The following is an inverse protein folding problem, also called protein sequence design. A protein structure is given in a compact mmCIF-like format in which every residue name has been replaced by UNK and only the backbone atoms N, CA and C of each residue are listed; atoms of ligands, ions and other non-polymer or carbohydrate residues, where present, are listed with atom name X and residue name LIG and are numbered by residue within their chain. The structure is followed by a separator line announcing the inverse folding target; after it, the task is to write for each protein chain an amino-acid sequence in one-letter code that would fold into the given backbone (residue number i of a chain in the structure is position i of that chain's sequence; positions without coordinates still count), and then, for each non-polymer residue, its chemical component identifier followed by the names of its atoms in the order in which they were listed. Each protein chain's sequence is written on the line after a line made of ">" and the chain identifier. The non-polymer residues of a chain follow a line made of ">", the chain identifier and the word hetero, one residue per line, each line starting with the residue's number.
data_IF_725565720807
#
_entry.id   IF_725565720807
#
_cell.length_a   1.000
_cell.length_b   1.000
_cell.length_c   1.000
_cell.angle_alpha   90.00
_cell.angle_beta   90.00
_cell.angle_gamma   90.00
#
_symmetry.space_group_name_H-M   'P 1'
#
loop_
_entity.id
_entity.type
_entity.pdbx_description
1 polymer ?
#
# COMPACT_ATOMS: atom_id res chain seq x y z
N UNK A 1 18.47 34.27 1.22
CA UNK A 1 18.75 33.04 1.52
C UNK A 1 18.17 31.82 1.20
N UNK A 2 18.96 30.90 0.39
CA UNK A 2 18.19 29.75 0.00
C UNK A 2 18.34 28.66 1.16
N UNK A 3 17.37 27.69 1.61
CA UNK A 3 17.08 26.81 2.75
C UNK A 3 17.68 25.51 1.66
N UNK A 4 18.96 24.74 2.34
CA UNK A 4 19.48 23.64 1.94
C UNK A 4 19.16 22.68 2.69
N UNK A 5 18.50 20.99 2.88
CA UNK A 5 18.35 20.05 3.69
C UNK A 5 19.87 19.60 3.80
N UNK A 6 20.62 18.85 4.45
CA UNK A 6 21.82 17.95 4.56
C UNK A 6 21.23 16.72 3.97
N UNK A 7 20.24 16.04 4.41
CA UNK A 7 19.40 14.56 4.35
C UNK A 7 18.84 14.60 3.48
N UNK A 8 18.35 15.57 2.62
CA UNK A 8 17.13 15.87 1.34
C UNK A 8 17.34 14.36 0.23
N UNK A 9 18.70 13.66 -0.03
CA UNK A 9 18.47 12.53 -0.55
C UNK A 9 18.03 11.50 0.21
N UNK A 10 18.17 11.35 1.53
CA UNK A 10 17.52 10.38 2.76
C UNK A 10 15.89 10.38 2.58
N UNK A 11 15.35 11.82 2.26
CA UNK A 11 13.78 11.89 2.63
C UNK A 11 13.69 11.60 0.78
N UNK A 12 14.07 11.56 -0.32
CA UNK A 12 13.59 11.28 -1.50
C UNK A 12 13.86 9.81 -1.33
N UNK A 13 14.64 9.09 -1.00
CA UNK A 13 15.01 7.70 -0.70
C UNK A 13 13.58 6.96 0.21
N UNK A 14 13.33 7.51 1.17
CA UNK A 14 12.60 7.38 1.73
C UNK A 14 11.05 7.04 1.10
N UNK A 15 10.46 8.41 0.41
CA UNK A 15 9.32 8.81 -0.71
C UNK A 15 9.54 7.07 -1.50
N UNK A 16 10.68 7.35 -2.32
CA UNK A 16 10.54 5.65 -3.01
C UNK A 16 10.57 4.80 -2.88
N UNK A 17 10.96 4.30 -1.11
CA UNK A 17 10.40 3.17 -0.83
C UNK A 17 9.51 2.81 -0.49
N UNK A 18 8.81 3.79 0.00
CA UNK A 18 7.10 3.83 0.33
C UNK A 18 6.05 3.90 -1.24
N UNK A 19 6.66 4.19 -1.88
CA UNK A 19 6.02 3.95 -3.54
C UNK A 19 6.32 2.54 -3.69
N UNK A 20 7.47 2.10 -3.64
CA UNK A 20 7.32 1.04 -3.87
C UNK A 20 7.06 -0.52 -3.03
N UNK A 21 6.40 0.11 -2.19
CA UNK A 21 5.98 -0.32 -0.85
C UNK A 21 4.24 -0.70 -1.28
N UNK A 22 3.79 1.21 -1.82
CA UNK A 22 2.49 0.67 -2.55
C UNK A 22 1.96 -0.22 -3.63
N UNK A 23 2.94 -0.08 -4.51
CA UNK A 23 3.33 -1.01 -5.73
C UNK A 23 3.21 -2.29 -5.37
N UNK A 24 3.64 -3.11 -4.56
CA UNK A 24 3.66 -4.20 -4.08
C UNK A 24 2.72 -4.54 -3.42
N UNK A 25 1.74 -3.87 -2.21
CA UNK A 25 0.88 -3.97 -2.54
C UNK A 25 -0.19 -4.24 -2.95
N UNK A 26 -0.57 -3.23 -4.11
CA UNK A 26 -0.98 -2.87 -5.28
C UNK A 26 -1.18 -4.73 -5.71
N UNK A 27 0.20 -4.83 -6.29
CA UNK A 27 -0.25 -5.97 -6.85
C UNK A 27 -0.43 -7.23 -6.39
N UNK A 28 -0.06 -7.18 -4.87
CA UNK A 28 -0.64 -8.25 -4.21
C UNK A 28 -2.02 -8.11 -3.70
N UNK A 29 -2.92 -7.34 -4.45
CA UNK A 29 -4.45 -7.41 -3.97
C UNK A 29 -4.78 -7.65 -5.54
N UNK A 30 -3.98 -7.53 -6.44
CA UNK A 30 -4.43 -7.96 -7.90
C UNK A 30 -4.44 -9.47 -7.97
N UNK A 31 -3.09 -9.83 -7.05
CA UNK A 31 -3.34 -11.57 -7.18
C UNK A 31 -4.27 -12.47 -6.69
N UNK A 32 -4.63 -11.48 -5.06
CA UNK A 32 -5.28 -12.10 -4.46
C UNK A 32 -7.34 -11.74 -4.91
N UNK A 33 -7.48 -10.69 -6.24
CA UNK A 33 -8.44 -10.67 -6.67
C UNK A 33 -8.64 -11.81 -7.51
N UNK A 34 -7.63 -11.88 -8.20
CA UNK A 34 -7.48 -13.04 -8.98
C UNK A 34 -7.97 -14.58 -8.70
N UNK A 35 -7.12 -14.73 -7.51
CA UNK A 35 -7.50 -15.92 -6.71
C UNK A 35 -9.13 -16.33 -6.24
N UNK A 36 -9.84 -15.19 -5.79
CA UNK A 36 -10.55 -14.73 -5.82
C UNK A 36 -11.72 -15.07 -6.49
N UNK A 37 -11.76 -14.65 -7.80
CA UNK A 37 -12.24 -14.24 -9.70
C UNK A 37 -12.48 -16.29 -9.62
N UNK A 38 -11.35 -16.83 -9.77
CA UNK A 38 -11.17 -17.99 -10.02
C UNK A 38 -11.77 -19.24 -8.63
N UNK A 39 -11.46 -18.90 -7.91
CA UNK A 39 -12.95 -19.95 -6.65
C UNK A 39 -14.41 -19.19 -6.94
N UNK A 40 -14.98 -17.89 -7.21
CA UNK A 40 -15.83 -17.91 -7.97
C UNK A 40 -16.43 -18.66 -9.00
N UNK A 41 -15.99 -18.80 -10.12
CA UNK A 41 -15.66 -19.04 -11.08
C UNK A 41 -16.12 -21.15 -10.90
N UNK A 42 -15.02 -21.55 -10.07
CA UNK A 42 -15.46 -22.97 -9.87
C UNK A 42 -16.51 -23.20 -8.48
N UNK A 43 -17.42 -22.52 -7.93
CA UNK A 43 -17.95 -22.72 -7.43
C UNK A 43 -19.44 -22.53 -7.88
N UNK A 44 -19.47 -21.70 -8.81
CA UNK A 44 -20.22 -21.71 -9.83
C UNK A 44 -20.76 -22.62 -10.67
N UNK A 45 -19.67 -23.14 -11.37
CA UNK A 45 -19.46 -24.50 -12.24
C UNK A 45 -20.20 -25.73 -11.19
N UNK A 46 -19.73 -25.49 -9.97
CA UNK A 46 -19.75 -26.80 -9.01
C UNK A 46 -21.73 -26.56 -8.99
N UNK A 47 -22.18 -25.48 -8.90
CA UNK A 47 -23.67 -25.33 -8.93
C UNK A 47 -24.04 -25.91 -9.47
N UNK A 48 -23.96 -25.24 -10.96
CA UNK A 48 -24.39 -25.48 -12.35
C UNK A 48 -24.25 -27.39 -12.62
N UNK A 49 -23.14 -28.00 -12.00
CA UNK A 49 -23.38 -29.49 -12.06
C UNK A 49 -24.20 -30.09 -11.70
N UNK A 50 -23.89 -29.14 -10.44
CA UNK A 50 -24.90 -30.57 -9.12
C UNK A 50 -26.26 -29.90 -9.64
N UNK A 51 -27.06 -28.82 -10.08
CA UNK A 51 -28.01 -29.12 -10.55
C UNK A 51 -28.46 -29.80 -11.78
N UNK A 52 -27.37 -29.63 -12.62
CA UNK A 52 -27.77 -30.48 -13.72
C UNK A 52 -27.89 -32.51 -13.65
N UNK A 53 -26.89 -32.12 -12.53
CA UNK A 53 -26.95 -34.14 -12.05
C UNK A 53 -28.54 -34.18 -11.22
N UNK A 54 -28.70 -33.44 -10.76
CA UNK A 54 -30.06 -33.66 -9.77
C UNK A 54 -31.08 -33.50 -11.16
N UNK A 55 -31.62 -32.82 -12.36
CA UNK A 55 -32.16 -33.13 -13.23
C UNK A 55 -32.26 -34.29 -14.53
N UNK A 56 -30.85 -34.48 -14.26
CA UNK A 56 -30.77 -35.96 -14.91
C UNK A 56 -31.34 -36.55 -14.12
N UNK A 57 -31.08 -36.84 -13.35
CA UNK A 57 -31.79 -37.92 -12.43
C UNK A 57 -32.58 -38.08 -11.82
N UNK A 58 -33.55 -36.73 -12.22
CA UNK A 58 -35.16 -37.18 -12.97
C UNK A 58 -35.85 -37.65 -13.98
N UNK A 59 -35.12 -38.21 -14.86
CA UNK A 59 -35.63 -38.96 -16.24
C UNK A 59 -34.41 -40.00 -16.32
N UNK A 60 -34.94 -40.87 -17.57
CA UNK A 60 -34.63 -42.32 -17.86
C UNK A 60 -32.97 -41.91 -18.52
N UNK A 61 -31.81 -41.78 -17.66
CA UNK A 61 -30.58 -41.43 -18.19
C UNK A 61 -29.81 -42.55 -18.11
N UNK A 62 -28.96 -42.77 -18.63
CA UNK A 62 -27.56 -43.90 -18.36
C UNK A 62 -26.77 -43.57 -17.15
N UNK A 63 -26.63 -44.79 -16.41
CA UNK A 63 -25.77 -44.96 -15.37
C UNK A 63 -24.18 -44.53 -15.51
N UNK A 64 -23.83 -44.46 -16.39
CA UNK A 64 -22.45 -43.88 -17.02
C UNK A 64 -22.48 -42.36 -17.04
N UNK A 65 -23.45 -41.47 -17.58
CA UNK A 65 -23.14 -40.29 -17.58
C UNK A 65 -23.68 -39.93 -16.13
N UNK A 66 -24.11 -40.37 -15.21
CA UNK A 66 -24.37 -40.33 -14.06
C UNK A 66 -23.01 -40.44 -13.30
N UNK A 67 -22.51 -41.20 -13.44
CA UNK A 67 -20.81 -41.41 -12.79
C UNK A 67 -19.90 -39.96 -13.61
N UNK A 68 -19.84 -40.17 -14.50
CA UNK A 68 -18.48 -39.53 -15.18
C UNK A 68 -19.44 -37.41 -14.53
N UNK A 69 -20.82 -37.42 -14.59
CA UNK A 69 -21.01 -35.99 -13.93
C UNK A 69 -20.46 -35.95 -12.32
N UNK A 70 -21.03 -37.32 -11.69
CA UNK A 70 -20.11 -37.21 -10.30
C UNK A 70 -18.65 -37.17 -9.85
N UNK A 71 -17.95 -38.09 -11.21
CA UNK A 71 -16.33 -37.84 -10.65
C UNK A 71 -16.02 -36.46 -11.29
N UNK A 72 -17.19 -35.62 -12.07
CA UNK A 72 -16.33 -34.22 -12.62
C UNK A 72 -16.59 -33.32 -11.58
N UNK A 73 -17.73 -33.89 -10.52
CA UNK A 73 -18.48 -32.77 -8.98
C UNK A 73 -17.09 -32.83 -8.43
N UNK A 74 -16.80 -34.16 -8.11
CA UNK A 74 -15.64 -34.95 -7.48
C UNK A 74 -14.46 -34.08 -7.49
N UNK A 75 -13.94 -33.73 -8.84
CA UNK A 75 -12.75 -32.53 -9.16
C UNK A 75 -12.76 -31.74 -8.68
N UNK A 76 -14.44 -31.29 -9.55
CA UNK A 76 -13.96 -29.79 -9.11
C UNK A 76 -14.44 -28.89 -7.83
N UNK A 77 -14.84 -29.88 -6.71
CA UNK A 77 -14.73 -30.16 -4.82
C UNK A 77 -12.69 -29.60 -4.91
N UNK A 78 -12.41 -31.30 -5.03
CA UNK A 78 -11.18 -30.91 -4.63
C UNK A 78 -10.32 -29.76 -5.43
N UNK A 79 -10.64 -29.11 -6.61
CA UNK A 79 -10.00 -28.05 -6.91
C UNK A 79 -10.25 -26.58 -6.51
N UNK A 80 -11.60 -26.44 -5.70
CA UNK A 80 -12.29 -25.92 -4.98
C UNK A 80 -11.58 -25.65 -3.59
N UNK A 81 -10.87 -26.75 -3.27
CA UNK A 81 -10.42 -26.51 -1.25
C UNK A 81 -9.09 -26.19 -2.14
N UNK A 82 -8.38 -26.45 -3.16
CA UNK A 82 -6.90 -26.35 -3.50
C UNK A 82 -7.07 -24.25 -3.40
N UNK A 83 -7.77 -24.03 -4.37
CA UNK A 83 -8.08 -22.69 -4.68
C UNK A 83 -8.21 -21.99 -3.81
N UNK A 84 -9.05 -22.34 -2.56
CA UNK A 84 -9.13 -21.84 -1.06
C UNK A 84 -7.96 -21.60 -0.40
N UNK A 85 -7.26 -22.27 -0.37
CA UNK A 85 -5.96 -22.23 0.30
C UNK A 85 -5.00 -20.87 -0.74
N UNK A 86 -5.03 -21.43 -2.16
CA UNK A 86 -4.23 -20.23 -2.79
C UNK A 86 -4.99 -19.26 -2.20
N UNK A 87 -6.49 -18.92 -2.24
CA UNK A 87 -6.81 -17.51 -1.69
C UNK A 87 -5.99 -17.13 -0.23
N UNK A 88 -6.44 -17.86 0.80
CA UNK A 88 -5.52 -17.84 2.28
C UNK A 88 -4.12 -17.11 2.10
N UNK A 89 -3.80 -17.95 0.88
CA UNK A 89 -2.13 -17.36 0.86
C UNK A 89 -2.11 -16.39 0.26
N UNK A 90 -2.85 -16.24 -0.72
CA UNK A 90 -3.06 -14.94 -1.32
C UNK A 90 -3.40 -13.16 -0.27
N UNK A 91 -3.97 -13.63 0.78
CA UNK A 91 -4.65 -12.79 2.03
C UNK A 91 -3.90 -12.36 2.41
N UNK A 92 -2.97 -13.61 3.12
CA UNK A 92 -1.49 -13.57 4.28
C UNK A 92 -0.93 -12.75 3.45
N UNK A 93 -0.19 -12.70 2.33
CA UNK A 93 0.77 -12.43 1.47
C UNK A 93 0.42 -10.82 1.26
N UNK A 94 -1.04 -10.03 1.00
CA UNK A 94 -1.67 -8.84 0.87
C UNK A 94 -2.02 -8.50 2.18
N UNK A 95 -1.94 -8.80 3.52
CA UNK A 95 -1.79 -8.34 4.85
C UNK A 95 -0.31 -8.17 4.88
N UNK A 96 0.44 -8.91 4.94
CA UNK A 96 1.78 -8.84 4.82
C UNK A 96 2.88 -7.51 4.28
N UNK A 97 2.22 -7.39 2.72
CA UNK A 97 2.60 -6.05 2.38
C UNK A 97 1.98 -5.23 2.92
N UNK A 98 0.61 -5.09 3.66
CA UNK A 98 -0.12 -3.70 4.11
C UNK A 98 0.83 -3.30 5.06
N UNK A 99 1.42 -4.27 6.61
CA UNK A 99 1.83 -3.90 7.50
C UNK A 99 3.47 -3.53 6.58
N UNK A 100 3.62 -3.64 5.93
CA UNK A 100 4.89 -2.84 5.37
C UNK A 100 4.88 -1.67 4.56
N UNK A 101 3.82 -1.50 4.08
CA UNK A 101 3.51 -0.13 3.85
C UNK A 101 3.21 0.58 4.91
N UNK A 102 2.64 0.50 6.00
CA UNK A 102 2.33 1.21 6.93
C UNK A 102 3.60 1.34 7.19
N UNK A 103 4.57 0.86 7.84
CA UNK A 103 6.00 1.27 8.27
C UNK A 103 6.61 1.87 7.48
N UNK A 104 6.43 1.88 5.85
CA UNK A 104 7.08 3.12 5.27
C UNK A 104 6.34 3.90 5.14
N UNK A 105 5.17 3.94 5.49
CA UNK A 105 4.32 5.24 5.47
C UNK A 105 4.70 6.24 6.68
N UNK A 106 4.83 5.45 7.68
CA UNK A 106 5.39 6.44 9.28
C UNK A 106 7.07 6.71 9.24
N UNK A 107 7.83 5.69 8.47
CA UNK A 107 9.52 6.34 8.16
C UNK A 107 9.23 7.67 7.24
N UNK A 108 8.67 7.61 6.04
CA UNK A 108 8.73 8.88 5.09
C UNK A 108 8.06 9.71 6.09
N UNK A 109 6.79 10.30 6.76
CA UNK A 109 6.49 10.67 7.67
C UNK A 109 7.32 11.07 9.03
N UNK A 110 8.25 10.78 9.81
CA UNK A 110 9.58 10.83 10.44
C UNK A 110 10.18 11.77 9.66
N UNK A 111 10.87 11.32 8.54
CA UNK A 111 11.90 11.99 7.52
C UNK A 111 11.26 13.90 6.98
N UNK A 112 9.86 13.55 6.84
CA UNK A 112 9.48 14.73 6.16
C UNK A 112 9.38 15.69 7.30
N UNK A 113 8.62 15.06 8.91
CA UNK A 113 8.63 16.33 9.75
C UNK A 113 9.61 16.48 10.49
N UNK A 114 11.27 15.89 10.32
CA UNK A 114 12.62 15.94 10.77
C UNK A 114 12.66 17.58 9.73
N UNK A 115 12.54 17.51 7.98
CA UNK A 115 13.05 18.25 7.54
C UNK A 115 12.52 19.61 7.57
N UNK A 116 11.40 19.54 7.98
CA UNK A 116 10.30 20.76 8.04
C UNK A 116 10.31 21.07 9.47
N UNK A 117 10.74 20.65 10.58
CA UNK A 117 11.61 21.16 11.54
C UNK A 117 12.79 22.22 11.32
N UNK A 118 13.43 21.37 11.05
CA UNK A 118 15.19 22.03 10.44
C UNK A 118 14.94 23.73 9.20
N UNK A 119 13.91 23.17 8.66
CA UNK A 119 13.39 24.43 7.85
C UNK A 119 13.15 25.77 8.51
N UNK A 120 11.55 25.50 9.76
CA UNK A 120 11.58 26.33 10.77
C UNK A 120 12.51 27.10 11.24
N UNK A 121 13.82 26.03 11.76
CA UNK A 121 14.86 26.56 13.12
C UNK A 121 15.85 27.75 11.64
N UNK A 122 15.65 27.12 10.61
CA UNK A 122 16.72 28.05 9.61
C UNK A 122 16.02 29.35 9.21
N UNK A 123 14.66 29.61 9.23
CA UNK A 123 13.81 30.88 9.12
C UNK A 123 13.87 31.33 10.35
N UNK A 124 13.64 30.94 11.20
CA UNK A 124 14.32 31.46 12.83
C UNK A 124 15.61 32.10 12.73
N UNK A 125 16.40 31.38 12.90
CA UNK A 125 18.08 31.67 12.86
C UNK A 125 17.78 33.20 11.47
N UNK A 126 17.68 33.12 10.32
CA UNK A 126 17.79 34.28 9.46
C UNK A 126 16.75 34.80 10.23
N UNK A 127 15.95 34.97 10.46
CA UNK A 127 14.93 36.40 11.43
C UNK A 127 15.95 37.05 12.24
N UNK A 128 16.75 36.35 13.11
CA UNK A 128 17.44 36.95 13.92
C UNK A 128 18.69 37.56 13.61
N UNK A 129 19.40 36.67 12.70
CA UNK A 129 20.58 37.60 12.28
C UNK A 129 19.68 38.85 11.69
N UNK A 130 19.02 38.90 10.84
CA UNK A 130 18.58 40.33 10.10
C UNK A 130 18.14 41.34 11.30
N UNK A 131 17.25 40.72 12.37
CA UNK A 131 16.84 41.98 13.65
C UNK A 131 18.27 42.57 14.21
N UNK A 132 19.38 41.40 14.06
CA UNK A 132 20.73 41.80 15.00
C UNK A 132 21.46 42.80 13.91
N UNK A 133 21.35 42.72 12.66
CA UNK A 133 21.82 43.70 11.89
C UNK A 133 21.37 44.79 11.57
N UNK A 134 19.34 45.03 12.09
CA UNK A 134 19.27 45.99 12.00
C UNK A 134 19.19 46.92 13.19
N UNK A 135 18.82 46.20 14.24
CA UNK A 135 19.34 46.89 15.54
C UNK A 135 20.71 47.46 15.87
N UNK A 136 22.13 46.68 15.17
CA UNK A 136 23.38 47.28 14.81
C UNK A 136 23.02 48.40 14.33
N UNK A 137 22.29 48.44 13.07
CA UNK A 137 21.96 49.96 12.38
C UNK A 137 21.13 51.27 12.95
N UNK A 138 20.52 50.80 13.97
CA UNK A 138 20.00 51.74 14.73
C UNK A 138 21.13 52.24 16.06
N UNK A 139 21.79 51.65 16.55
CA UNK A 139 22.61 52.38 17.38
C UNK A 139 24.00 52.67 16.63
N UNK A 140 24.20 52.49 15.69
CA UNK A 140 25.37 53.59 14.57
C UNK A 140 24.51 54.46 14.28
N UNK A 141 23.23 54.42 14.04
CA UNK A 141 22.35 55.67 13.80
C UNK A 141 22.16 56.93 14.95
N UNK A 142 21.79 56.29 16.19
CA UNK A 142 21.87 56.74 17.11
C UNK A 142 22.97 57.31 17.97
N UNK A 143 24.12 57.02 17.56
CA UNK A 143 25.19 57.28 18.15
C UNK A 143 25.84 58.55 17.32
N UNK A 144 25.85 58.36 15.67
CA UNK A 144 26.10 58.99 15.02
C UNK A 144 25.23 60.76 14.97
N UNK A 145 24.28 60.51 15.21
CA UNK A 145 23.05 61.76 15.86
C UNK A 145 23.35 62.28 17.10
N UNK A 146 23.88 61.60 18.02
CA UNK A 146 24.15 62.55 19.34
C UNK A 146 25.81 62.81 19.39
N UNK A 147 26.44 62.83 18.34
CA UNK A 147 27.71 63.77 17.93
C UNK A 147 27.58 64.75 17.34
N UNK A 148 26.35 64.99 16.79
CA UNK A 148 26.07 66.39 15.89
C UNK A 148 25.67 66.91 17.00
#
# INVERSE_FOLDING_TARGET
>A
MRFHYPLQKIVDLKGSEKAMAEWEYAASLGKLKAEEDTLASLTRDLEQMAEALSEQTKRPTSLFEIQRMQEYIGWLEQRIRQQREGVRKAKEAARLRQRKLADRTVDEKVWLNARDRAKELFVQQALAQEQSALDEMAVMRAVASARR
#
